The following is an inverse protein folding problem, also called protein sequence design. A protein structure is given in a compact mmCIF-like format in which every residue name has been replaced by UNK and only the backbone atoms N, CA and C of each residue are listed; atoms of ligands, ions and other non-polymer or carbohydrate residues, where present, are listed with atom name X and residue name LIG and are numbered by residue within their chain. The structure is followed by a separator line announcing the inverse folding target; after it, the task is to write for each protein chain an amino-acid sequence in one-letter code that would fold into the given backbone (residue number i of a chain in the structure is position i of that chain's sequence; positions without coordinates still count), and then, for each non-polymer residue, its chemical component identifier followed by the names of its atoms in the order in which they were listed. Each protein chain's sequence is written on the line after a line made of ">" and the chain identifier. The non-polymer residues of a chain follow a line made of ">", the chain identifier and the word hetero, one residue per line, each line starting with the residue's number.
data_IF_972683837621
#
_entry.id   IF_972683837621
#
_cell.length_a   1.000
_cell.length_b   1.000
_cell.length_c   1.000
_cell.angle_alpha   90.00
_cell.angle_beta   90.00
_cell.angle_gamma   90.00
#
_symmetry.space_group_name_H-M   'P 1'
#
loop_
_entity.id
_entity.type
_entity.pdbx_description
1 polymer ?
#
# COMPACT_ATOMS: atom_id res chain seq x y z
N UNK A 1 13.04 19.06 6.02
CA UNK A 1 14.24 19.16 4.62
C UNK A 1 13.27 17.92 4.19
N UNK A 2 12.98 17.86 2.89
CA UNK A 2 12.61 16.67 2.01
C UNK A 2 13.90 15.85 2.06
N UNK A 3 13.40 14.69 1.69
CA UNK A 3 14.25 13.20 1.53
C UNK A 3 13.75 12.95 0.53
N UNK A 4 14.51 12.75 -0.39
CA UNK A 4 13.75 12.57 -1.46
C UNK A 4 13.30 11.02 -1.69
N UNK A 5 12.59 10.29 -2.29
CA UNK A 5 11.59 8.86 -2.26
C UNK A 5 13.08 8.12 -3.12
N UNK A 6 13.38 6.85 -2.14
CA UNK A 6 14.56 5.91 -2.92
C UNK A 6 13.91 5.53 -4.04
N UNK A 7 14.29 5.32 -5.08
CA UNK A 7 14.51 4.64 -6.44
C UNK A 7 15.18 3.06 -6.53
N UNK A 8 14.41 2.53 -6.92
CA UNK A 8 15.11 1.23 -7.65
C UNK A 8 16.13 1.42 -8.98
N UNK A 9 17.58 1.69 -9.12
CA UNK A 9 18.06 1.89 -10.41
C UNK A 9 17.94 0.76 -10.86
N UNK A 10 17.62 -0.36 -11.63
CA UNK A 10 18.04 -0.79 -12.63
C UNK A 10 18.79 -0.92 -13.69
N UNK A 11 18.94 0.39 -14.06
CA UNK A 11 20.28 0.28 -14.71
C UNK A 11 21.51 -0.30 -14.59
N UNK A 12 21.50 0.20 -12.86
CA UNK A 12 22.90 -0.46 -12.48
C UNK A 12 22.84 -2.22 -11.73
N UNK A 13 21.63 -2.54 -11.95
CA UNK A 13 21.47 -3.92 -11.50
C UNK A 13 21.95 -4.76 -12.03
N UNK A 14 22.90 -5.67 -11.66
CA UNK A 14 23.32 -6.94 -12.63
C UNK A 14 22.57 -7.46 -13.23
N UNK A 15 21.85 -7.93 -13.12
CA UNK A 15 20.37 -8.60 -14.09
C UNK A 15 19.88 -7.88 -15.43
N UNK A 16 20.41 -6.60 -14.98
CA UNK A 16 20.04 -5.74 -16.33
C UNK A 16 20.82 -5.29 -17.44
N UNK A 17 21.27 -6.22 -18.30
CA UNK A 17 22.26 -6.01 -19.28
C UNK A 17 21.77 -5.43 -20.54
N UNK A 18 20.84 -4.32 -20.39
CA UNK A 18 20.07 -3.76 -21.77
C UNK A 18 20.51 -2.47 -22.14
N UNK A 19 20.24 -2.81 -23.54
CA UNK A 19 20.86 -1.31 -24.62
C UNK A 19 19.93 -0.28 -24.13
N UNK A 20 21.00 0.90 -23.89
CA UNK A 20 21.10 2.71 -23.14
C UNK A 20 20.49 2.96 -24.83
N UNK A 21 19.40 2.68 -24.67
CA UNK A 21 18.36 3.83 -26.35
C UNK A 21 18.77 5.04 -25.66
N UNK A 22 19.71 6.09 -26.73
CA UNK A 22 19.70 7.44 -26.95
C UNK A 22 18.61 8.48 -26.42
N UNK A 23 17.79 8.11 -27.08
CA UNK A 23 16.54 8.42 -26.92
C UNK A 23 15.67 8.84 -25.52
N UNK A 24 16.25 7.87 -24.85
CA UNK A 24 15.79 7.51 -23.57
C UNK A 24 15.90 8.92 -22.48
N UNK A 25 17.00 9.42 -22.19
CA UNK A 25 17.14 10.75 -21.46
C UNK A 25 15.88 11.45 -21.76
N UNK A 26 15.93 12.06 -23.53
CA UNK A 26 14.44 13.04 -23.92
C UNK A 26 13.33 12.38 -23.80
N UNK A 27 12.73 10.83 -23.45
CA UNK A 27 11.72 10.74 -23.62
C UNK A 27 11.26 10.18 -22.10
N UNK A 28 12.53 10.04 -21.12
CA UNK A 28 12.05 9.87 -19.35
C UNK A 28 12.08 11.37 -18.91
N UNK A 29 12.68 12.33 -19.82
CA UNK A 29 12.30 14.03 -19.17
C UNK A 29 10.71 14.72 -19.52
N UNK A 30 10.29 14.40 -20.79
CA UNK A 30 9.21 14.33 -21.80
C UNK A 30 7.70 13.39 -20.51
N UNK A 31 8.31 12.71 -20.24
CA UNK A 31 7.46 11.43 -19.08
C UNK A 31 7.80 12.17 -17.75
N UNK A 32 8.27 12.36 -17.46
CA UNK A 32 8.45 13.28 -16.14
C UNK A 32 7.77 14.62 -16.00
N UNK A 33 7.71 15.40 -17.49
CA UNK A 33 6.90 16.31 -17.51
C UNK A 33 5.13 16.24 -17.61
N UNK A 34 5.10 15.01 -18.08
CA UNK A 34 3.98 14.54 -17.96
C UNK A 34 2.81 14.40 -16.30
N UNK A 35 3.82 13.88 -15.73
CA UNK A 35 3.65 13.20 -14.68
C UNK A 35 3.16 15.21 -13.24
N UNK A 36 4.19 15.85 -14.07
CA UNK A 36 4.12 17.23 -13.06
C UNK A 36 2.80 17.63 -13.29
N UNK A 37 2.46 17.84 -14.52
CA UNK A 37 1.31 18.01 -15.43
C UNK A 37 0.17 17.38 -14.37
N UNK A 38 0.39 16.29 -14.35
CA UNK A 38 -0.72 15.14 -13.56
C UNK A 38 -0.19 15.71 -12.01
N UNK A 39 0.27 15.73 -11.30
CA UNK A 39 0.38 15.98 -9.54
C UNK A 39 -0.17 18.19 -9.56
N UNK A 40 0.17 18.72 -10.71
CA UNK A 40 -0.43 19.93 -10.61
C UNK A 40 -1.90 20.34 -10.67
N UNK A 41 -2.43 19.08 -11.68
CA UNK A 41 -4.00 18.89 -12.30
C UNK A 41 -4.34 18.27 -10.36
N UNK A 42 -3.83 17.45 -9.79
CA UNK A 42 -4.49 16.66 -8.37
C UNK A 42 -4.05 17.59 -7.34
N UNK A 43 -2.96 17.79 -7.33
CA UNK A 43 -2.45 18.56 -5.70
C UNK A 43 -3.66 19.46 -5.01
N UNK A 44 -4.00 20.43 -5.92
CA UNK A 44 -4.71 21.49 -5.30
C UNK A 44 -6.46 20.43 -4.88
N UNK A 45 -6.20 19.50 -5.16
CA UNK A 45 -7.51 18.63 -4.98
C UNK A 45 -7.02 17.96 -3.76
N UNK A 46 -6.21 17.04 -3.65
CA UNK A 46 -5.85 16.47 -2.26
C UNK A 46 -5.77 17.27 -1.57
N UNK A 47 -5.42 18.60 -1.76
CA UNK A 47 -4.99 19.35 -0.22
C UNK A 47 -6.07 20.36 -0.37
N UNK A 48 -7.32 20.27 -0.64
CA UNK A 48 -8.51 21.02 -0.63
C UNK A 48 -9.30 20.47 1.03
N UNK A 49 -9.48 21.84 1.34
CA UNK A 49 -9.74 21.80 3.15
C UNK A 49 -11.42 21.17 2.91
N UNK A 50 -12.14 21.13 1.73
CA UNK A 50 -13.36 20.85 1.39
C UNK A 50 -13.27 19.50 1.00
N UNK A 51 -13.79 18.20 1.56
CA UNK A 51 -14.45 17.22 0.60
C UNK A 51 -15.17 17.08 -0.74
N UNK A 52 -14.15 16.54 -1.44
CA UNK A 52 -14.62 16.24 -2.91
C UNK A 52 -15.42 15.12 -3.15
N UNK A 53 -16.57 14.94 -3.70
CA UNK A 53 -16.84 13.39 -4.61
C UNK A 53 -16.24 13.39 -5.45
N UNK A 54 -15.77 11.92 -6.06
CA UNK A 54 -15.13 11.43 -6.63
C UNK A 54 -15.77 11.91 -8.28
N UNK A 55 -17.28 11.79 -8.14
CA UNK A 55 -17.58 12.16 -9.82
C UNK A 55 -17.48 13.77 -9.90
N UNK A 56 -17.70 14.90 -8.92
CA UNK A 56 -16.75 16.02 -8.85
C UNK A 56 -15.45 16.54 -9.33
N UNK A 57 -14.88 15.29 -8.89
CA UNK A 57 -13.16 15.43 -9.42
C UNK A 57 -13.19 15.07 -10.69
N UNK A 58 -13.76 13.88 -10.77
CA UNK A 58 -13.61 13.45 -12.87
C UNK A 58 -14.04 14.42 -13.66
N UNK A 59 -15.54 14.74 -13.01
CA UNK A 59 -15.73 16.29 -14.14
C UNK A 59 -14.75 17.43 -14.33
N UNK A 60 -13.74 17.90 -13.50
CA UNK A 60 -13.22 18.95 -12.88
C UNK A 60 -11.57 18.52 -13.96
N UNK A 61 -11.93 17.27 -13.60
CA UNK A 61 -10.34 16.93 -14.06
C UNK A 61 -10.04 16.36 -15.62
N UNK A 62 -11.24 15.84 -16.04
CA UNK A 62 -11.66 14.94 -17.36
C UNK A 62 -10.81 15.02 -18.59
N UNK A 63 -11.10 16.33 -19.07
CA UNK A 63 -10.39 17.17 -20.55
C UNK A 63 -8.67 17.25 -20.61
N UNK A 64 -8.24 17.43 -18.87
CA UNK A 64 -6.81 17.61 -18.48
C UNK A 64 -6.19 16.21 -18.57
N UNK A 65 -6.94 15.68 -17.53
CA UNK A 65 -6.64 14.06 -17.62
C UNK A 65 -6.43 13.47 -19.21
N UNK A 66 -6.97 13.31 -19.57
CA UNK A 66 -7.25 12.89 -20.68
C UNK A 66 -5.61 13.11 -21.52
N UNK A 67 -5.71 14.27 -21.88
CA UNK A 67 -4.76 14.79 -22.59
C UNK A 67 -3.37 14.60 -22.00
N UNK A 68 -2.91 14.63 -20.71
CA UNK A 68 -1.92 13.88 -19.46
C UNK A 68 -1.80 12.51 -20.33
N UNK A 69 -2.75 11.88 -20.41
CA UNK A 69 -2.96 10.49 -20.35
C UNK A 69 -2.47 9.86 -21.89
N UNK A 70 -3.05 10.69 -22.80
CA UNK A 70 -2.22 10.44 -24.24
C UNK A 70 -1.22 10.58 -24.78
N UNK A 71 -0.72 11.71 -23.77
CA UNK A 71 0.77 12.43 -23.78
C UNK A 71 1.29 11.08 -23.31
N UNK A 72 1.36 10.33 -22.20
CA UNK A 72 1.94 9.17 -21.43
C UNK A 72 1.97 8.43 -21.99
N UNK A 73 0.59 7.97 -22.87
CA UNK A 73 0.85 7.09 -23.96
C UNK A 73 1.24 6.35 -24.90
N UNK A 74 1.39 7.47 -25.77
CA UNK A 74 2.60 8.23 -26.67
C UNK A 74 4.30 7.83 -26.32
N UNK A 75 4.43 8.12 -25.06
CA UNK A 75 6.11 7.54 -24.44
C UNK A 75 5.99 6.57 -23.81
N UNK A 76 4.95 5.99 -23.51
CA UNK A 76 5.06 4.57 -23.11
C UNK A 76 4.94 3.47 -24.16
N UNK A 77 4.27 3.81 -25.34
CA UNK A 77 4.63 2.58 -26.46
C UNK A 77 5.67 3.31 -27.10
N UNK A 78 6.41 4.02 -27.27
CA UNK A 78 7.60 3.60 -28.23
C UNK A 78 8.35 2.72 -27.70
N UNK A 79 9.27 1.96 -28.58
CA UNK A 79 10.05 0.83 -28.63
C UNK A 79 9.61 -0.51 -28.34
N UNK A 80 7.83 -0.37 -27.71
CA UNK A 80 7.29 -1.55 -27.28
C UNK A 80 6.76 -2.80 -28.51
N UNK A 81 6.45 -3.94 -28.29
CA UNK A 81 5.84 -4.66 -28.53
C UNK A 81 4.21 -4.31 -28.47
N UNK A 82 3.54 -5.22 -29.46
CA UNK A 82 1.68 -5.54 -29.42
C UNK A 82 1.45 -5.71 -27.98
N UNK A 83 1.78 -6.79 -27.44
CA UNK A 83 1.66 -7.17 -25.76
C UNK A 83 1.64 -5.83 -24.93
N UNK A 84 2.75 -5.50 -24.76
CA UNK A 84 2.76 -4.12 -23.96
C UNK A 84 2.38 -2.67 -24.27
N UNK A 85 2.10 -3.01 -25.20
CA UNK A 85 1.32 -1.84 -25.49
C UNK A 85 -0.39 -2.38 -25.33
N UNK A 86 -0.71 -3.14 -25.44
CA UNK A 86 -1.98 -3.65 -24.78
C UNK A 86 -2.15 -3.28 -23.15
N UNK A 87 -0.82 -3.84 -22.93
CA UNK A 87 -0.87 -4.13 -21.25
C UNK A 87 -0.61 -2.54 -20.70
N UNK A 88 0.26 -1.53 -21.74
CA UNK A 88 -0.05 0.11 -21.03
C UNK A 88 -1.29 0.48 -21.22
N UNK A 89 -1.86 0.48 -22.02
CA UNK A 89 -3.38 0.96 -22.54
C UNK A 89 -4.51 0.54 -21.51
N UNK A 90 -4.27 -0.77 -21.01
CA UNK A 90 -4.95 -0.98 -20.15
C UNK A 90 -4.76 -0.27 -18.26
N UNK A 91 -3.21 -0.48 -18.40
CA UNK A 91 -3.14 0.62 -17.06
C UNK A 91 -3.32 1.79 -17.15
N UNK A 92 -2.91 2.48 -17.98
CA UNK A 92 -3.53 4.08 -18.36
C UNK A 92 -5.00 4.39 -18.40
N UNK A 93 -6.20 2.77 -18.94
CA UNK A 93 -7.04 3.20 -18.46
C UNK A 93 -8.09 3.03 -17.14
N UNK A 94 -6.85 2.08 -16.38
CA UNK A 94 -6.62 1.90 -14.62
C UNK A 94 -6.51 3.03 -13.81
N UNK A 95 -5.53 3.85 -14.37
CA UNK A 95 -4.54 5.37 -13.72
C UNK A 95 -5.94 6.36 -14.27
N UNK A 96 -6.69 6.39 -15.09
CA UNK A 96 -7.97 7.54 -15.46
C UNK A 96 -8.82 6.81 -14.53
N UNK A 97 -9.18 5.81 -13.86
CA UNK A 97 -10.08 5.74 -12.68
C UNK A 97 -9.54 5.65 -11.29
N UNK A 98 -8.29 5.47 -11.35
CA UNK A 98 -7.51 5.14 -10.17
C UNK A 98 -6.96 7.02 -9.60
N UNK A 99 -6.31 7.85 -10.35
CA UNK A 99 -6.20 9.71 -10.05
C UNK A 99 -6.81 9.90 -9.53
N UNK A 100 -8.04 9.83 -10.23
CA UNK A 100 -9.69 10.94 -9.47
C UNK A 100 -10.11 10.37 -8.14
N UNK A 101 -10.05 8.75 -8.09
CA UNK A 101 -10.40 8.63 -7.27
C UNK A 101 -9.86 8.71 -5.81
N UNK A 102 -8.25 8.39 -5.59
CA UNK A 102 -7.15 9.22 -4.80
C UNK A 102 -7.33 10.22 -4.46
N UNK A 103 -7.39 11.14 -5.94
CA UNK A 103 -7.45 12.43 -5.18
C UNK A 103 -8.58 13.10 -4.36
N UNK A 104 -9.90 12.26 -4.88
CA UNK A 104 -11.29 12.70 -4.11
C UNK A 104 -11.14 12.26 -2.48
N UNK A 105 -10.42 10.69 -2.47
CA UNK A 105 -9.87 10.40 -1.20
C UNK A 105 -8.97 11.00 -0.61
N UNK A 106 -8.19 11.77 -0.43
CA UNK A 106 -7.39 12.86 0.42
C UNK A 106 -8.18 13.60 0.01
N UNK A 107 -8.48 14.54 -0.38
CA UNK A 107 -9.26 15.64 -0.32
C UNK A 107 -10.45 15.63 0.80
N UNK A 108 -10.85 14.43 1.22
CA UNK A 108 -12.04 13.89 2.31
C UNK A 108 -10.82 13.70 3.30
N UNK A 109 -10.15 13.17 3.24
CA UNK A 109 -8.79 12.99 4.31
C UNK A 109 -8.47 13.77 5.03
N UNK A 110 -8.46 15.17 4.30
CA UNK A 110 -8.00 16.31 5.21
C UNK A 110 -6.60 16.83 5.23
N UNK A 111 -5.60 16.14 3.98
CA UNK A 111 -4.55 15.95 3.90
C UNK A 111 -3.98 17.64 4.56
N UNK A 112 -3.32 17.57 5.52
CA UNK A 112 -2.95 19.16 6.06
C UNK A 112 -1.62 19.42 5.63
N UNK A 113 -1.30 20.58 4.53
CA UNK A 113 -0.37 21.29 4.46
C UNK A 113 0.85 21.41 6.25
N UNK A 114 1.61 20.30 6.37
CA UNK A 114 1.97 20.26 7.51
C UNK A 114 3.14 21.58 7.86
N UNK A 115 2.65 22.75 7.77
CA UNK A 115 2.91 23.87 8.65
C UNK A 115 3.01 23.71 9.72
N UNK A 116 3.91 23.54 10.39
CA UNK A 116 3.70 22.82 12.61
C UNK A 116 2.33 23.18 13.37
N UNK A 117 1.92 22.31 12.63
CA UNK A 117 0.57 22.30 13.96
C UNK A 117 0.87 21.07 15.45
N UNK A 118 0.94 22.01 16.33
CA UNK A 118 0.68 20.90 17.53
C UNK A 118 0.00 19.70 17.89
N UNK A 119 0.25 18.72 17.38
CA UNK A 119 -0.96 17.73 17.81
C UNK A 119 -1.09 17.50 19.23
N UNK A 120 -2.14 17.94 20.21
CA UNK A 120 -2.35 17.65 21.28
C UNK A 120 -1.99 15.67 21.39
N UNK A 121 -2.71 14.87 21.16
CA UNK A 121 -2.63 13.56 20.86
C UNK A 121 -1.06 12.91 20.76
N UNK A 122 -1.07 12.19 21.24
CA UNK A 122 0.77 11.66 21.28
C UNK A 122 0.84 10.40 19.84
N UNK A 123 -0.71 9.63 19.73
CA UNK A 123 -0.62 9.45 18.61
C UNK A 123 -0.66 10.08 17.35
N UNK A 124 -1.50 11.50 17.35
CA UNK A 124 -1.39 12.24 16.17
C UNK A 124 -0.06 12.87 15.40
N UNK A 125 0.81 13.45 17.15
CA UNK A 125 2.36 13.64 17.29
C UNK A 125 2.90 12.62 16.68
N UNK A 126 2.86 11.55 16.73
CA UNK A 126 3.79 10.19 16.68
C UNK A 126 3.90 10.20 14.89
N UNK A 127 2.72 9.75 14.35
CA UNK A 127 2.58 9.72 13.19
C UNK A 127 2.89 10.91 12.13
N UNK A 128 2.62 12.31 12.66
CA UNK A 128 3.28 13.34 12.19
C UNK A 128 4.60 13.02 12.01
N UNK A 129 5.49 13.02 13.05
CA UNK A 129 6.69 12.86 12.96
C UNK A 129 7.96 11.79 12.53
N UNK A 130 6.71 10.30 12.68
CA UNK A 130 7.63 9.73 12.28
C UNK A 130 7.00 8.82 10.85
N UNK A 131 5.73 8.61 11.03
CA UNK A 131 4.43 8.28 10.43
C UNK A 131 4.35 7.05 11.10
N UNK A 132 4.40 6.93 12.68
CA UNK A 132 3.74 5.34 13.44
C UNK A 132 3.78 5.88 14.71
N UNK A 133 3.01 5.06 15.35
CA UNK A 133 2.95 5.17 16.66
C UNK A 133 2.89 3.69 17.33
N UNK A 134 4.02 3.38 18.30
CA UNK A 134 4.01 2.10 19.17
C UNK A 134 3.65 2.43 20.38
N UNK A 135 2.42 1.26 20.78
CA UNK A 135 2.12 1.35 22.06
C UNK A 135 1.86 0.16 22.72
N UNK A 136 1.26 -0.42 23.60
CA UNK A 136 0.77 -1.96 24.28
C UNK A 136 -0.36 -1.38 25.21
N UNK A 137 -1.09 -2.68 24.99
CA UNK A 137 -2.32 -2.37 25.39
C UNK A 137 -2.11 -3.49 26.80
N UNK A 138 -2.89 -3.44 28.34
CA UNK A 138 -2.78 -3.31 29.49
C UNK A 138 -3.15 -4.86 29.55
N UNK A 139 -2.92 -5.28 31.08
CA UNK A 139 -3.09 -6.92 30.83
C UNK A 139 -4.72 -7.21 31.04
N UNK A 140 -5.61 -6.36 31.08
CA UNK A 140 -6.84 -6.99 30.75
C UNK A 140 -6.92 -6.76 29.05
N UNK A 141 -6.40 -5.66 28.76
CA UNK A 141 -6.93 -5.49 27.32
C UNK A 141 -6.66 -6.61 26.38
N UNK A 142 -4.93 -7.14 26.90
CA UNK A 142 -4.40 -8.18 26.08
C UNK A 142 -5.08 -9.64 26.41
N UNK A 143 -5.66 -9.67 27.70
CA UNK A 143 -6.73 -10.98 27.85
C UNK A 143 -8.07 -10.85 26.90
N UNK A 144 -8.54 -9.98 27.01
CA UNK A 144 -9.54 -9.90 26.40
C UNK A 144 -9.74 -10.06 24.83
N UNK A 145 -8.27 -9.83 24.69
CA UNK A 145 -7.80 -9.92 23.07
C UNK A 145 -7.63 -11.29 22.88
N UNK A 146 -6.99 -12.05 23.56
CA UNK A 146 -6.73 -13.34 23.12
C UNK A 146 -8.13 -13.95 23.26
N UNK A 147 -9.26 -14.11 24.12
CA UNK A 147 -10.19 -14.47 24.45
C UNK A 147 -11.09 -14.37 23.48
N UNK A 148 -11.23 -13.27 22.42
CA UNK A 148 -11.89 -12.88 21.77
C UNK A 148 -11.15 -13.79 20.11
N UNK A 149 -9.90 -13.85 20.02
CA UNK A 149 -9.52 -14.27 18.50
C UNK A 149 -8.94 -16.20 19.07
N UNK A 150 -9.27 -16.51 19.55
CA UNK A 150 -8.80 -17.77 20.02
C UNK A 150 -9.10 -18.77 19.39
N UNK A 151 -10.76 -18.95 19.55
CA UNK A 151 -11.86 -19.52 18.47
C UNK A 151 -11.19 -18.89 16.86
N UNK A 152 -10.87 -17.73 16.64
CA UNK A 152 -10.57 -17.52 15.34
C UNK A 152 -9.14 -18.07 14.81
N UNK A 153 -8.56 -18.60 15.69
CA UNK A 153 -6.92 -18.80 15.10
C UNK A 153 -7.61 -20.66 15.03
N UNK A 154 -7.77 -20.73 15.35
CA UNK A 154 -8.51 -22.32 15.00
C UNK A 154 -8.94 -22.29 13.55
N UNK A 155 -9.73 -21.32 13.30
CA UNK A 155 -10.30 -21.29 11.84
C UNK A 155 -9.33 -21.19 10.83
N UNK A 156 -8.60 -20.17 11.20
CA UNK A 156 -7.23 -19.62 10.46
C UNK A 156 -6.21 -21.19 10.12
N UNK A 157 -6.28 -21.72 10.96
CA UNK A 157 -4.98 -22.84 11.03
C UNK A 157 -5.97 -24.16 10.10
N UNK A 158 -6.97 -24.50 10.00
CA UNK A 158 -7.76 -25.57 9.28
C UNK A 158 -8.09 -24.96 8.31
N UNK A 159 -7.64 -23.58 8.06
CA UNK A 159 -8.11 -23.08 6.64
C UNK A 159 -6.54 -23.44 5.94
N UNK A 160 -6.12 -24.04 5.65
CA UNK A 160 -4.79 -24.53 4.85
C UNK A 160 -4.49 -24.28 3.59
N UNK A 161 -4.08 -22.95 3.16
CA UNK A 161 -3.71 -23.51 1.86
C UNK A 161 -1.91 -23.72 1.38
N UNK A 162 -1.80 -23.90 0.05
CA UNK A 162 -1.01 -25.00 -0.49
C UNK A 162 0.18 -23.84 -0.84
N UNK A 163 0.19 -22.55 -0.20
CA UNK A 163 1.43 -21.56 -0.26
C UNK A 163 1.16 -21.22 1.06
N UNK A 164 2.24 -21.75 2.04
CA UNK A 164 1.80 -21.28 3.70
C UNK A 164 2.37 -20.37 3.91
N UNK A 165 3.24 -19.21 3.85
CA UNK A 165 3.50 -18.64 4.24
C UNK A 165 2.98 -17.19 4.97
N UNK A 166 1.35 -17.04 4.43
CA UNK A 166 0.87 -16.09 4.95
C UNK A 166 -0.57 -16.57 4.63
N UNK A 167 -1.54 -16.83 6.02
CA UNK A 167 -2.82 -16.98 5.99
C UNK A 167 -3.73 -15.98 6.52
N UNK A 168 -4.75 -15.34 6.13
CA UNK A 168 -5.53 -14.41 6.70
C UNK A 168 -6.82 -15.11 6.72
N UNK A 169 -7.86 -14.44 7.51
CA UNK A 169 -9.04 -14.64 8.05
C UNK A 169 -9.66 -13.18 7.60
N UNK A 170 -10.49 -12.38 7.42
CA UNK A 170 -10.87 -10.91 7.11
C UNK A 170 -12.16 -11.24 8.03
N UNK A 171 -12.18 -10.90 8.99
CA UNK A 171 -13.85 -10.36 10.10
C UNK A 171 -14.28 -9.16 9.77
N UNK A 172 -15.39 -9.64 8.91
CA UNK A 172 -16.71 -8.29 8.58
C UNK A 172 -17.58 -8.85 9.66
N UNK A 173 -18.10 -8.63 10.10
CA UNK A 173 -18.81 -6.97 10.45
C UNK A 173 -18.19 -6.06 11.18
N UNK A 174 -17.59 -5.23 10.75
CA UNK A 174 -17.83 -3.51 11.17
C UNK A 174 -18.74 -3.27 12.47
N UNK A 175 -19.39 -3.97 12.77
CA UNK A 175 -20.50 -3.73 13.81
C UNK A 175 -20.68 -5.14 14.57
N UNK A 176 -21.16 -4.95 15.89
CA UNK A 176 -21.17 -6.15 16.83
C UNK A 176 -20.15 -6.25 18.14
N UNK A 177 -20.60 -7.33 19.15
CA UNK A 177 -20.13 -6.76 20.62
C UNK A 177 -18.57 -7.21 19.94
N UNK A 178 -17.84 -7.66 19.16
CA UNK A 178 -16.48 -8.03 19.05
C UNK A 178 -15.50 -6.86 18.12
N UNK A 179 -16.54 -6.29 17.03
CA UNK A 179 -16.22 -5.12 16.70
C UNK A 179 -15.97 -3.85 17.24
N UNK A 180 -16.90 -3.72 18.40
CA UNK A 180 -16.86 -2.96 19.56
C UNK A 180 -16.03 -3.04 20.38
N UNK A 181 -15.68 -4.22 20.96
CA UNK A 181 -14.64 -4.42 21.73
C UNK A 181 -13.09 -4.51 21.25
N UNK A 182 -12.77 -4.47 20.08
CA UNK A 182 -11.70 -4.23 19.45
C UNK A 182 -11.54 -2.61 19.20
N UNK A 183 -12.32 -2.20 18.77
CA UNK A 183 -12.55 -0.46 19.07
C UNK A 183 -12.38 0.23 20.51
N UNK A 184 -13.01 -0.13 21.40
CA UNK A 184 -13.01 -0.26 22.76
C UNK A 184 -10.82 -0.51 23.46
N UNK A 185 -10.39 -1.51 22.86
CA UNK A 185 -9.27 -1.68 23.80
C UNK A 185 -8.10 -0.60 22.24
N UNK A 186 -8.67 -0.30 21.41
CA UNK A 186 -7.88 0.92 20.97
C UNK A 186 -8.13 2.25 21.42
N UNK A 187 -9.18 2.44 21.54
CA UNK A 187 -9.45 3.49 22.78
C UNK A 187 -8.68 3.90 24.02
N UNK A 188 -8.70 2.87 24.64
CA UNK A 188 -7.51 2.74 25.84
C UNK A 188 -6.76 3.34 25.73
N UNK A 189 -6.21 3.23 24.41
CA UNK A 189 -4.84 3.53 24.14
C UNK A 189 -4.79 4.63 23.21
N UNK A 190 -6.22 5.39 23.13
CA UNK A 190 -6.10 6.50 22.46
C UNK A 190 -6.20 6.71 20.88
N UNK A 191 -6.00 5.24 20.17
CA UNK A 191 -5.86 5.61 18.94
C UNK A 191 -6.79 6.33 17.99
N UNK A 192 -8.19 5.46 17.84
CA UNK A 192 -8.92 6.12 17.14
C UNK A 192 -9.06 7.63 16.99
N UNK A 193 -9.11 8.48 18.58
CA UNK A 193 -8.98 9.82 18.31
C UNK A 193 -7.90 10.34 18.18
N UNK A 194 -6.60 9.70 18.33
CA UNK A 194 -5.42 10.09 17.48
C UNK A 194 -5.64 10.46 16.02
N UNK A 195 -6.01 9.57 15.08
CA UNK A 195 -5.82 9.09 14.10
C UNK A 195 -7.21 10.52 13.32
N UNK A 196 -8.37 10.73 14.25
CA UNK A 196 -9.38 11.51 14.24
C UNK A 196 -8.54 12.87 14.14
N UNK A 197 -7.78 13.53 14.91
CA UNK A 197 -7.21 14.49 14.94
C UNK A 197 -6.18 14.80 14.06
N UNK A 198 -5.12 13.64 13.61
CA UNK A 198 -4.44 13.67 12.88
C UNK A 198 -4.90 14.24 11.42
N UNK A 199 -6.23 13.30 11.13
CA UNK A 199 -6.84 13.47 9.54
C UNK A 199 -7.81 14.36 9.65
N UNK A 200 -7.96 15.12 11.01
CA UNK A 200 -8.83 16.40 11.11
C UNK A 200 -10.37 15.61 10.48
N UNK A 201 -10.82 14.78 11.08
CA UNK A 201 -11.85 13.65 10.48
C UNK A 201 -12.12 12.46 11.76
N UNK A 202 -13.78 12.61 11.67
CA UNK A 202 -14.09 11.20 12.40
C UNK A 202 -13.82 9.74 12.14
N UNK A 203 -13.15 8.86 12.63
CA UNK A 203 -12.62 7.63 11.75
C UNK A 203 -13.73 6.56 12.86
N UNK A 204 -13.95 5.67 11.35
CA UNK A 204 -14.59 4.35 12.35
C UNK A 204 -13.55 3.22 11.75
N UNK A 205 -14.42 2.00 11.84
CA UNK A 205 -13.67 0.77 12.14
C UNK A 205 -14.24 0.41 10.58
N UNK A 206 -13.35 0.32 9.59
CA UNK A 206 -13.56 -0.52 8.40
C UNK A 206 -13.18 -2.03 8.09
N UNK A 207 -12.26 -2.60 8.55
CA UNK A 207 -12.15 -3.97 8.35
C UNK A 207 -11.19 -4.19 9.90
N UNK A 208 -11.46 -5.68 10.02
CA UNK A 208 -9.74 -6.39 10.78
C UNK A 208 -9.80 -7.83 10.08
N UNK A 209 -8.65 -8.22 10.01
CA UNK A 209 -8.27 -9.33 9.24
C UNK A 209 -6.91 -9.87 10.87
N UNK A 210 -7.47 -11.42 10.95
CA UNK A 210 -6.20 -11.93 11.81
C UNK A 210 -4.97 -12.77 10.71
N UNK A 211 -4.63 -12.45 11.02
CA UNK A 211 -2.73 -12.71 9.92
C UNK A 211 -2.19 -13.72 10.89
N UNK A 212 -1.65 -15.08 10.19
CA UNK A 212 -0.93 -16.09 10.31
C UNK A 212 -0.06 -15.89 9.37
N UNK A 213 1.32 -15.28 9.87
CA UNK A 213 2.74 -16.08 8.85
C UNK A 213 3.43 -16.43 9.47
N UNK A 214 3.39 -17.66 8.57
CA UNK A 214 4.41 -19.19 8.90
C UNK A 214 5.81 -18.77 8.40
N UNK A 215 6.68 -19.48 8.93
CA UNK A 215 8.32 -19.30 8.09
C UNK A 215 8.46 -20.01 6.92
N UNK A 216 8.74 -19.19 5.46
CA UNK A 216 8.77 -19.62 4.64
C UNK A 216 10.51 -19.51 4.63
N UNK A 217 10.93 -20.78 2.97
CA UNK A 217 12.14 -19.90 2.54
C UNK A 217 12.46 -18.90 1.56
N UNK A 218 13.24 -18.48 1.15
CA UNK A 218 13.55 -17.32 0.14
C UNK A 218 13.41 -17.68 -1.32
N UNK A 219 12.76 -18.72 -1.51
CA UNK A 219 12.74 -19.17 -2.75
C UNK A 219 12.42 -18.04 -3.79
N UNK A 220 11.54 -16.63 -3.61
CA UNK A 220 11.93 -15.79 -3.96
C UNK A 220 12.64 -14.80 -4.74
N UNK A 221 13.97 -15.96 -4.06
CA UNK A 221 15.61 -14.80 -4.32
C UNK A 221 16.40 -16.07 -5.28
N UNK A 222 15.40 -16.87 -5.40
CA UNK A 222 15.96 -18.25 -6.13
C UNK A 222 14.72 -18.04 -7.59
N UNK A 223 15.48 -17.19 -8.77
CA UNK A 223 14.72 -17.01 -9.82
C UNK A 223 13.77 -18.06 -9.95
N UNK A 224 12.63 -18.05 -10.88
CA UNK A 224 11.66 -19.16 -11.17
C UNK A 224 11.52 -20.73 -10.93
N UNK A 225 11.54 -20.26 -9.16
CA UNK A 225 10.50 -20.98 -8.46
C UNK A 225 9.39 -21.20 -8.28
N UNK A 226 8.43 -21.28 -9.44
CA UNK A 226 7.39 -20.90 -9.25
C UNK A 226 6.58 -19.43 -9.87
N UNK A 227 6.91 -18.86 -10.92
CA UNK A 227 6.44 -17.79 -10.99
C UNK A 227 4.73 -17.64 -11.21
N UNK A 228 3.95 -18.60 -10.63
CA UNK A 228 3.02 -18.38 -10.14
C UNK A 228 2.83 -18.40 -8.72
N UNK A 229 3.94 -18.69 -7.85
CA UNK A 229 3.37 -18.22 -6.61
C UNK A 229 3.64 -16.68 -5.97
N UNK A 230 2.63 -16.64 -5.98
CA UNK A 230 2.24 -14.54 -5.18
C UNK A 230 3.11 -14.82 -3.89
N UNK A 231 4.19 -14.17 -3.88
CA UNK A 231 4.90 -13.69 -2.37
C UNK A 231 3.48 -12.44 -1.93
N UNK A 232 3.26 -12.20 -0.96
CA UNK A 232 2.22 -11.09 -0.55
C UNK A 232 2.91 -9.85 -0.70
N UNK A 233 2.75 -8.94 -1.60
CA UNK A 233 3.25 -7.80 -1.56
C UNK A 233 3.47 -6.54 0.06
N UNK A 234 2.72 -7.41 0.58
CA UNK A 234 3.26 -6.56 1.95
C UNK A 234 5.25 -7.00 2.83
N UNK A 235 5.68 -7.94 1.98
CA UNK A 235 7.40 -8.22 2.27
C UNK A 235 8.23 -7.59 1.91
N UNK A 236 7.75 -6.69 0.88
CA UNK A 236 8.77 -5.89 0.02
C UNK A 236 7.91 -4.52 0.83
N UNK A 237 8.60 -3.23 1.07
CA UNK A 237 8.80 -1.79 1.36
C UNK A 237 7.77 -1.07 0.45
N UNK A 238 6.40 -0.93 1.39
CA UNK A 238 5.76 -0.14 -0.09
C UNK A 238 4.75 0.74 0.60
N UNK A 239 3.85 1.73 0.32
CA UNK A 239 2.69 2.16 0.27
C UNK A 239 1.31 1.40 -0.27
N UNK A 240 0.85 1.49 0.53
CA UNK A 240 -0.62 0.92 0.49
C UNK A 240 -1.05 1.60 -0.51
N UNK A 241 -1.83 0.84 -1.76
CA UNK A 241 -2.01 1.49 -2.99
C UNK A 241 -3.53 1.74 -2.91
N UNK A 242 -4.32 1.90 -1.95
CA UNK A 242 -6.12 2.05 -1.89
C UNK A 242 -6.23 2.57 -0.92
N UNK A 243 -6.32 3.92 -0.15
CA UNK A 243 -6.82 4.83 0.02
C UNK A 243 -7.33 4.14 1.23
N UNK A 244 -6.97 3.36 1.84
CA UNK A 244 -7.42 1.97 3.15
C UNK A 244 -7.58 2.70 4.01
N UNK A 245 -6.91 4.12 4.23
CA UNK A 245 -6.60 4.79 5.96
C UNK A 245 -5.72 4.11 6.60
N UNK A 246 -5.33 4.79 8.09
CA UNK A 246 -4.80 4.55 8.89
C UNK A 246 -4.97 2.90 9.38
N UNK A 247 -4.23 2.13 9.51
CA UNK A 247 -3.95 0.81 10.27
C UNK A 247 -3.41 0.54 11.03
N UNK A 248 -3.91 -0.05 12.29
CA UNK A 248 -3.06 -0.64 13.58
C UNK A 248 -2.87 -2.26 13.26
N UNK A 249 -1.23 -2.44 13.46
CA UNK A 249 -1.20 -3.80 13.83
C UNK A 249 -1.17 -4.36 15.06
N UNK A 250 -1.74 -5.11 16.00
CA UNK A 250 -1.53 -5.79 17.46
C UNK A 250 -1.08 -7.12 17.15
N UNK A 251 0.35 -7.51 17.78
CA UNK A 251 0.48 -8.52 17.68
C UNK A 251 -0.16 -9.75 18.82
N UNK A 252 -0.04 -10.80 18.44
CA UNK A 252 -0.67 -12.34 18.90
C UNK A 252 0.13 -13.30 19.26
N UNK A 253 1.36 -12.87 19.38
CA UNK A 253 2.85 -13.52 19.54
C UNK A 253 3.90 -12.60 19.75
N UNK A 254 4.77 -12.86 20.36
CA UNK A 254 6.26 -12.67 20.18
C UNK A 254 6.87 -12.29 18.98
N UNK A 255 7.51 -11.26 18.34
CA UNK A 255 7.77 -11.25 17.61
C UNK A 255 9.00 -10.64 17.50
N UNK A 256 10.27 -11.32 17.20
CA UNK A 256 11.93 -11.24 17.21
C UNK A 256 11.79 -11.37 15.27
N UNK A 257 13.34 -10.82 15.12
CA UNK A 257 13.74 -10.84 13.96
C UNK A 257 13.22 -12.24 13.09
N UNK A 258 13.01 -13.56 13.38
CA UNK A 258 12.75 -14.56 13.04
C UNK A 258 11.23 -14.95 12.74
N UNK A 259 10.69 -13.73 13.39
CA UNK A 259 9.03 -13.56 12.90
C UNK A 259 8.25 -12.91 11.76
N UNK A 260 9.82 -11.60 11.19
CA UNK A 260 9.35 -11.38 10.54
C UNK A 260 8.47 -10.03 10.60
N UNK A 261 9.38 -9.25 11.54
CA UNK A 261 8.39 -8.01 12.41
C UNK A 261 8.09 -6.76 11.47
N UNK A 262 6.82 -6.13 11.75
CA UNK A 262 6.86 -4.97 11.02
C UNK A 262 7.86 -3.83 10.91
N UNK A 263 8.23 -3.90 9.90
CA UNK A 263 9.27 -3.02 9.61
C UNK A 263 8.61 -1.19 8.96
N UNK A 264 9.44 -0.14 8.67
CA UNK A 264 8.77 0.90 8.42
C UNK A 264 10.06 1.87 8.58
N UNK A 265 10.13 3.39 7.26
CA UNK A 265 10.69 3.74 7.15
C UNK A 265 10.60 5.50 8.03
N UNK A 266 11.00 5.53 9.30
CA UNK A 266 10.32 7.28 9.87
C UNK A 266 10.58 7.70 9.02
N UNK A 267 9.95 8.61 8.91
CA UNK A 267 9.59 10.21 8.03
C UNK A 267 9.39 10.08 6.36
N UNK A 268 9.63 8.86 6.45
CA UNK A 268 8.70 8.72 4.46
C UNK A 268 7.88 8.75 4.18
N UNK A 269 6.39 9.09 5.17
CA UNK A 269 5.35 10.15 4.82
C UNK A 269 5.42 11.58 4.27
N UNK A 270 6.68 12.08 4.62
CA UNK A 270 7.02 13.33 4.50
C UNK A 270 8.09 13.23 2.99
N UNK A 271 8.14 12.09 2.24
CA UNK A 271 9.54 11.55 1.45
C UNK A 271 8.69 12.90 -0.07
N UNK A 272 9.80 13.54 -0.62
CA UNK A 272 9.03 14.36 -1.89
C UNK A 272 8.82 12.77 -2.66
N UNK A 273 7.70 12.64 -3.28
CA UNK A 273 7.36 11.82 -4.51
C UNK A 273 5.94 11.73 -4.76
N UNK A 274 5.65 12.25 -6.42
CA UNK A 274 5.07 12.26 -7.05
C UNK A 274 4.04 11.30 -6.87
N UNK A 275 2.42 11.33 -6.13
CA UNK A 275 1.90 10.63 -6.15
C UNK A 275 0.79 10.25 -7.46
N UNK A 276 1.17 10.95 -8.69
CA UNK A 276 0.67 10.69 -9.37
C UNK A 276 1.53 9.58 -10.29
N UNK A 277 2.83 9.33 -9.90
CA UNK A 277 3.59 8.60 -10.51
C UNK A 277 2.92 7.55 -10.04
N UNK A 278 3.48 7.17 -8.88
CA UNK A 278 3.03 5.91 -8.16
C UNK A 278 2.12 4.99 -8.57
N UNK A 279 0.75 6.05 -8.70
CA UNK A 279 -0.38 5.55 -9.17
C UNK A 279 -0.30 4.74 -10.53
N UNK A 280 0.37 5.33 -11.17
CA UNK A 280 0.82 4.99 -12.37
C UNK A 280 1.42 3.89 -13.21
N UNK A 281 2.71 4.08 -11.97
CA UNK A 281 3.71 2.57 -11.70
C UNK A 281 2.82 1.40 -11.48
N UNK A 282 2.12 1.81 -10.93
CA UNK A 282 1.53 0.47 -9.85
C UNK A 282 0.24 -0.23 -11.53
N UNK A 283 -0.02 0.56 -11.78
CA UNK A 283 -0.91 0.15 -12.95
C UNK A 283 -0.14 -0.32 -14.03
N UNK A 284 1.30 -0.12 -14.31
CA UNK A 284 1.85 -0.40 -15.63
C UNK A 284 2.16 -1.88 -15.01
N UNK A 285 2.97 -1.71 -13.34
CA UNK A 285 3.40 -3.03 -12.82
C UNK A 285 1.72 -4.16 -12.99
N UNK A 286 0.85 -3.90 -12.86
CA UNK A 286 -0.11 -4.41 -12.50
C UNK A 286 -0.52 -5.60 -13.91
N UNK A 287 -0.59 -4.31 -15.06
CA UNK A 287 -0.73 -4.66 -16.30
C UNK A 287 0.13 -5.61 -16.92
N UNK A 288 1.47 -5.53 -16.78
CA UNK A 288 2.51 -5.95 -17.16
C UNK A 288 2.84 -7.24 -17.20
N UNK A 289 2.60 -7.39 -15.60
CA UNK A 289 2.55 -9.14 -15.01
C UNK A 289 1.06 -9.47 -15.55
N UNK A 290 -0.17 -9.17 -15.85
CA UNK A 290 -0.94 -9.61 -16.41
C UNK A 290 -0.86 -10.27 -17.33
N UNK A 291 -0.38 -9.72 -18.65
CA UNK A 291 0.16 -9.59 -19.94
C UNK A 291 1.58 -10.85 -19.73
N UNK A 292 2.14 -10.68 -18.95
CA UNK A 292 3.11 -12.12 -18.68
C UNK A 292 2.88 -13.41 -18.63
N UNK A 293 1.83 -13.23 -17.67
CA UNK A 293 1.95 -14.53 -16.55
C UNK A 293 0.45 -14.94 -15.88
N UNK A 294 -0.32 -13.36 -16.60
CA UNK A 294 -1.84 -13.91 -16.11
C UNK A 294 -2.42 -13.61 -14.75
N UNK A 295 -1.79 -13.38 -13.93
CA UNK A 295 -1.60 -13.23 -12.49
C UNK A 295 -2.47 -11.58 -11.87
N UNK A 296 -2.94 -10.95 -10.83
CA UNK A 296 -3.19 -9.80 -10.08
C UNK A 296 -2.19 -9.74 -9.66
N UNK A 297 -1.19 -9.82 -9.09
CA UNK A 297 -0.19 -9.36 -8.26
C UNK A 297 0.94 -7.95 -8.48
N UNK A 298 1.16 -7.48 -8.31
CA UNK A 298 2.01 -6.24 -8.34
C UNK A 298 3.20 -6.10 -7.81
N UNK A 299 3.96 -7.23 -8.02
CA UNK A 299 5.65 -6.78 -8.77
C UNK A 299 6.57 -7.05 -9.52
N UNK A 300 7.49 -6.99 -10.20
CA UNK A 300 8.60 -7.47 -11.37
C UNK A 300 9.64 -8.25 -11.16
N UNK A 301 9.84 -8.65 -9.80
CA UNK A 301 10.36 -9.52 -8.94
C UNK A 301 10.29 -10.72 -9.73
N UNK A 302 9.47 -11.42 -10.04
CA UNK A 302 9.83 -13.08 -10.25
C UNK A 302 9.54 -13.03 -12.03
N UNK A 303 10.04 -11.80 -12.60
CA UNK A 303 10.05 -12.00 -13.88
C UNK A 303 10.84 -11.00 -14.37
N UNK A 304 12.04 -10.16 -13.68
CA UNK A 304 13.00 -9.80 -14.00
C UNK A 304 14.24 -10.75 -14.66
N UNK A 305 14.12 -12.00 -14.67
CA UNK A 305 14.87 -12.95 -15.00
C UNK A 305 14.42 -13.49 -16.86
N UNK A 306 13.22 -12.65 -17.26
CA UNK A 306 12.98 -13.56 -18.32
C UNK A 306 13.40 -12.14 -19.45
N UNK A 307 14.37 -12.55 -20.56
CA UNK A 307 15.26 -11.77 -21.30
C UNK A 307 13.98 -10.61 -21.93
N UNK A 308 13.17 -11.16 -22.04
CA UNK A 308 11.65 -10.14 -23.03
C UNK A 308 11.24 -9.59 -22.08
N UNK A 309 10.53 -9.64 -20.82
CA UNK A 309 10.32 -9.10 -19.68
C UNK A 309 11.45 -7.64 -19.26
N UNK A 310 12.72 -8.20 -19.28
CA UNK A 310 13.55 -7.00 -18.78
C UNK A 310 13.43 -6.18 -20.00
N UNK A 311 13.38 -6.73 -21.34
CA UNK A 311 13.63 -5.85 -22.10
C UNK A 311 12.42 -4.81 -22.48
N UNK A 312 11.07 -5.57 -22.22
CA UNK A 312 10.18 -4.47 -22.46
C UNK A 312 9.71 -3.73 -21.29
N UNK A 313 10.35 -3.66 -20.10
CA UNK A 313 10.91 -3.16 -18.64
C UNK A 313 11.74 -1.38 -19.24
N UNK A 314 13.08 -2.25 -19.79
CA UNK A 314 14.64 -1.06 -20.16
C UNK A 314 13.81 -0.50 -21.50
N UNK A 315 12.80 -0.41 -21.66
CA UNK A 315 12.14 0.33 -22.86
C UNK A 315 10.91 0.71 -22.33
N UNK A 316 10.91 1.56 -21.31
CA UNK A 316 10.24 2.16 -20.80
C UNK A 316 10.74 3.82 -20.29
N UNK A 317 10.26 4.87 -20.29
CA UNK A 317 11.11 6.07 -19.40
C UNK A 317 11.24 5.85 -18.38
N UNK A 318 12.60 5.90 -17.60
CA UNK A 318 13.37 5.93 -16.28
C UNK A 318 12.28 6.43 -15.31
N UNK A 319 11.37 6.99 -15.19
CA UNK A 319 10.17 7.55 -14.19
C UNK A 319 9.45 5.92 -14.07
N UNK A 320 8.84 5.77 -15.56
CA UNK A 320 8.01 4.84 -15.65
C UNK A 320 8.35 3.42 -15.17
N UNK A 321 9.64 3.04 -14.91
CA UNK A 321 10.32 1.80 -14.54
C UNK A 321 10.75 1.74 -12.99
N UNK A 322 10.39 2.58 -12.48
CA UNK A 322 10.38 3.22 -11.05
C UNK A 322 9.98 2.09 -10.09
N UNK A 323 9.92 1.15 -9.66
CA UNK A 323 9.07 0.35 -8.59
C UNK A 323 8.96 0.98 -6.99
N UNK A 324 7.48 1.07 -6.57
CA UNK A 324 6.66 1.79 -5.53
C UNK A 324 7.36 0.71 -4.17
N UNK A 325 7.82 -0.59 -5.02
CA UNK A 325 8.08 -1.84 -3.87
C UNK A 325 9.53 -1.52 -4.06
N UNK A 326 10.16 -1.72 -2.89
CA UNK A 326 11.64 -2.62 -2.54
C UNK A 326 11.97 -2.73 -0.94
N UNK A 327 12.80 -3.25 -1.33
CA UNK A 327 13.62 -4.42 -0.09
C UNK A 327 14.42 -5.23 -0.31
N UNK A 328 13.75 -6.61 -0.75
CA UNK A 328 14.92 -8.01 -0.79
C UNK A 328 15.57 -8.10 -2.18
N UNK A 329 14.94 -6.91 -2.74
CA UNK A 329 15.63 -6.33 -4.01
C UNK A 329 16.45 -6.06 -4.04
N UNK A 330 16.88 -5.11 -3.25
CA UNK A 330 17.69 -3.78 -2.94
C UNK A 330 18.98 -4.94 -3.01
N UNK A 331 20.08 -4.68 -4.15
CA UNK A 331 21.13 -5.01 -3.87
C UNK A 331 22.17 -5.16 -2.45
N UNK A 332 22.52 -5.78 -2.21
CA UNK A 332 23.39 -5.76 -1.04
C UNK A 332 24.90 -5.07 -0.91
N UNK A 333 25.36 -3.94 -0.49
CA UNK A 333 25.84 -3.18 -0.96
C UNK A 333 25.76 -2.01 -1.42
N UNK A 334 24.98 -1.90 -2.21
CA UNK A 334 23.99 -0.74 -2.64
C UNK A 334 24.26 0.61 -1.94
N UNK A 335 23.83 1.99 -2.56
CA UNK A 335 23.45 2.72 -1.35
C UNK A 335 22.43 3.22 -0.87
N UNK A 336 20.96 2.09 -2.02
CA UNK A 336 20.04 1.77 -1.57
C UNK A 336 19.82 1.27 -0.35
N UNK A 337 20.65 -0.07 -0.66
CA UNK A 337 21.20 -1.59 1.26
C UNK A 337 21.05 -0.39 1.88
N UNK A 338 21.80 -0.01 2.31
CA UNK A 338 22.81 1.33 3.25
C UNK A 338 21.48 2.51 3.46
N UNK A 339 20.79 2.66 2.54
CA UNK A 339 19.94 3.61 2.98
C UNK A 339 18.90 3.04 3.66
N UNK A 340 18.55 2.01 3.68
CA UNK A 340 17.17 1.11 3.57
C UNK A 340 17.49 0.73 5.15
N UNK A 341 18.48 0.18 5.28
CA UNK A 341 19.28 -0.33 6.68
C UNK A 341 19.70 0.59 7.49
N UNK A 342 19.89 1.89 6.89
CA UNK A 342 20.30 2.52 8.22
C UNK A 342 18.98 3.45 8.61
N UNK A 343 17.92 3.57 7.86
CA UNK A 343 17.11 4.25 8.34
C UNK A 343 16.00 3.69 8.65
N UNK A 344 15.48 1.85 8.49
CA UNK A 344 14.46 1.07 8.66
C UNK A 344 14.18 1.51 10.69
N UNK A 345 12.61 1.18 10.46
CA UNK A 345 12.73 0.84 12.22
C UNK A 345 11.97 -0.69 11.82
N UNK A 346 12.37 -1.24 12.87
CA UNK A 346 12.44 -3.01 13.12
C UNK A 346 11.53 -2.98 14.75
N UNK A 347 10.19 -3.16 14.51
CA UNK A 347 9.54 -3.21 15.58
C UNK A 347 9.42 -5.01 16.13
N UNK A 348 10.22 -5.03 17.29
CA UNK A 348 9.94 -5.77 18.04
C UNK A 348 9.24 -5.95 18.93
N UNK A 349 7.91 -6.88 18.98
CA UNK A 349 6.69 -6.59 20.00
C UNK A 349 6.98 -7.97 20.91
N UNK A 350 6.20 -7.78 21.86
CA UNK A 350 5.20 -8.91 23.04
C UNK A 350 3.68 -8.46 22.46
N UNK A 351 3.27 -9.84 23.16
CA UNK A 351 1.57 -10.21 22.64
C UNK A 351 0.90 -8.52 23.38
N UNK A 352 0.13 -8.26 22.41
CA UNK A 352 -0.59 -7.25 22.87
C UNK A 352 0.05 -5.50 22.56
N UNK A 353 1.12 -5.86 22.11
CA UNK A 353 1.99 -4.47 21.45
C UNK A 353 1.11 -4.03 20.27
N UNK A 354 1.16 -2.71 20.05
CA UNK A 354 0.07 -2.24 18.97
C UNK A 354 1.14 -1.01 17.98
N UNK A 355 0.82 -1.51 17.20
CA UNK A 355 1.44 -0.71 15.97
C UNK A 355 0.30 0.44 14.90
N UNK A 356 0.24 1.60 15.15
CA UNK A 356 -0.59 2.52 14.65
C UNK A 356 -0.31 3.40 13.62
N UNK A 357 -0.29 3.04 12.61
CA UNK A 357 0.40 3.78 11.13
C UNK A 357 -0.92 4.62 10.23
N UNK A 358 0.00 5.24 9.25
CA UNK A 358 -0.59 5.49 8.15
C UNK A 358 -0.27 5.06 6.74
N UNK A 359 -0.23 3.83 6.77
CA UNK A 359 -0.02 3.05 5.82
C UNK A 359 -0.04 3.32 4.02
N UNK A 360 -0.74 4.71 3.39
CA UNK A 360 -1.06 5.07 2.63
C UNK A 360 0.05 5.78 2.24
N UNK A 361 0.90 6.41 3.26
CA UNK A 361 1.66 7.45 3.10
C UNK A 361 3.47 6.93 3.58
N UNK A 362 3.19 6.64 4.74
CA UNK A 362 4.35 5.67 5.46
C UNK A 362 4.93 4.51 4.36
N UNK A 363 5.99 4.75 3.73
CA UNK A 363 6.56 3.17 3.39
C UNK A 363 7.16 2.08 4.56
N UNK A 364 5.76 0.93 4.31
CA UNK A 364 6.54 -0.20 5.73
C UNK A 364 6.06 -1.18 4.71
N UNK A 365 6.83 -2.56 5.94
CA UNK A 365 6.67 -3.71 5.49
C UNK A 365 6.20 -4.73 6.58
N UNK A 366 5.56 -5.68 6.46
CA UNK A 366 5.83 -6.96 7.43
C UNK A 366 6.88 -8.06 6.71
N UNK A 367 7.86 -7.72 7.48
CA UNK A 367 8.82 -8.48 7.00
C UNK A 367 8.27 -10.03 7.09
N UNK A 368 9.55 -10.80 6.22
CA UNK A 368 8.98 -12.43 6.11
C UNK A 368 9.51 -13.10 7.78
N UNK A 369 8.73 -14.15 7.64
CA UNK A 369 9.36 -15.09 8.78
C UNK A 369 10.08 -16.38 8.31
N UNK A 370 11.32 -16.02 8.73
CA UNK A 370 12.38 -16.98 8.73
C UNK A 370 12.89 -18.11 9.04
N UNK A 371 11.83 -17.99 10.81
CA UNK A 371 12.41 -19.03 11.47
C UNK A 371 10.94 -19.36 12.63
N UNK A 372 10.19 -18.54 12.81
CA UNK A 372 8.80 -18.40 13.55
C UNK A 372 7.97 -18.28 13.13
N UNK A 373 6.70 -18.47 13.69
CA UNK A 373 5.42 -18.22 13.09
C UNK A 373 4.88 -16.76 13.55
N UNK A 374 4.43 -15.88 12.82
CA UNK A 374 3.91 -14.90 13.31
C UNK A 374 2.02 -14.74 13.20
N UNK A 375 1.51 -14.47 14.52
CA UNK A 375 0.21 -14.31 14.41
C UNK A 375 0.07 -12.72 15.02
N UNK A 376 -0.99 -11.93 14.05
CA UNK A 376 -1.20 -10.59 14.09
C UNK A 376 -2.45 -10.10 14.06
N UNK A 377 -3.30 -9.15 14.54
CA UNK A 377 -4.64 -8.52 14.11
C UNK A 377 -4.24 -7.30 13.37
N UNK A 378 -4.45 -7.08 12.19
CA UNK A 378 -4.52 -5.90 11.35
C UNK A 378 -6.21 -5.50 11.09
N UNK A 379 -6.26 -3.81 11.49
CA UNK A 379 -7.39 -2.94 12.20
C UNK A 379 -7.40 -1.94 11.16
N UNK A 380 -8.03 -1.70 10.44
CA UNK A 380 -8.38 -0.49 9.22
C UNK A 380 -9.73 0.23 9.57
N UNK A 381 -9.23 1.39 9.93
CA UNK A 381 -10.08 2.71 9.82
C UNK A 381 -9.92 3.49 8.60
N UNK A 382 -11.56 3.87 8.11
CA UNK A 382 -11.75 5.19 7.44
C UNK A 382 -12.48 6.02 7.71
N UNK A 383 -12.57 7.23 7.12
CA UNK A 383 -13.78 8.27 7.43
C UNK A 383 -14.51 7.67 7.83
N UNK A 384 -15.55 8.54 8.85
CA UNK A 384 -16.71 7.88 8.88
C UNK A 384 -18.03 8.57 8.03
N UNK A 385 -18.17 7.37 7.52
CA UNK A 385 -19.48 8.10 6.40
C UNK A 385 -20.27 9.03 7.02
N UNK A 386 -20.91 10.04 5.70
CA UNK A 386 -21.80 10.97 6.27
C UNK A 386 -23.17 10.49 5.86
N UNK A 387 -24.18 10.51 6.63
CA UNK A 387 -25.54 9.86 7.05
C UNK A 387 -26.27 9.73 5.44
N UNK A 388 -25.85 10.64 4.35
CA UNK A 388 -26.48 10.50 2.97
C UNK A 388 -25.74 9.06 2.75
N UNK A 389 -23.94 8.90 2.58
CA UNK A 389 -23.63 7.65 2.16
C UNK A 389 -24.27 6.42 3.17
N UNK A 390 -24.31 6.33 4.32
CA UNK A 390 -25.11 5.08 4.93
C UNK A 390 -25.89 4.88 4.37
N UNK A 391 -27.18 5.53 3.77
CA UNK A 391 -28.39 4.93 3.17
C UNK A 391 -28.34 4.38 2.01
N UNK A 392 -27.14 4.95 1.18
CA UNK A 392 -26.83 4.45 -0.12
C UNK A 392 -26.38 2.81 0.37
N UNK A 393 -24.97 2.88 1.02
CA UNK A 393 -24.78 1.70 1.45
C UNK A 393 -25.65 0.64 1.93
N UNK A 394 -26.56 0.79 3.02
CA UNK A 394 -27.58 0.29 3.46
C UNK A 394 -28.41 -0.55 2.13
N UNK A 395 -29.01 0.29 0.88
CA UNK A 395 -29.87 0.66 -0.12
C UNK A 395 -28.68 -0.88 -1.22
N UNK A 396 -27.79 -0.42 -1.69
CA UNK A 396 -27.04 -1.88 -2.41
C UNK A 396 -26.67 -2.94 -1.33
N UNK A 397 -26.30 -2.60 -0.03
CA UNK A 397 -26.23 -3.93 0.36
C UNK A 397 -27.81 -4.65 0.40
N UNK A 398 -28.89 -4.32 0.82
CA UNK A 398 -30.21 -4.72 0.55
C UNK A 398 -30.54 -5.66 -0.56
N UNK A 399 -30.05 -5.02 -1.30
CA UNK A 399 -30.17 -5.27 -2.91
C UNK A 399 -29.62 -6.23 -3.10
N UNK A 400 -28.10 -6.46 -2.88
CA UNK A 400 -27.17 -7.60 -2.91
C UNK A 400 -27.69 -8.54 -2.72
N UNK A 401 -28.13 -8.98 -1.06
CA UNK A 401 -28.38 -9.52 -0.13
C UNK A 401 -30.26 -10.02 -0.72
N UNK A 402 -30.50 -9.40 -1.53
CA UNK A 402 -32.00 -9.75 -2.30
C UNK A 402 -31.56 -10.87 -3.71
N UNK A 403 -30.89 -10.53 -4.09
CA UNK A 403 -30.53 -11.08 -5.55
C UNK A 403 -29.48 -12.14 -4.97
N UNK A 404 -28.75 -12.42 -3.45
CA UNK A 404 -28.20 -13.55 -3.72
C UNK A 404 -29.01 -14.39 -3.00
N UNK A 405 -30.31 -14.39 -2.62
CA UNK A 405 -31.18 -15.45 -2.40
C UNK A 405 -31.95 -16.33 -3.90
N UNK A 406 -31.82 -16.02 -4.59
CA UNK A 406 -32.05 -16.87 -6.42
C UNK A 406 -30.86 -17.60 -6.96
N UNK A 407 -30.40 -18.11 -6.32
CA UNK A 407 -29.39 -19.25 -6.65
C UNK A 407 -29.17 -20.56 -6.17
#
# INVERSE_FOLDING_TARGET
>A
VTIPYPVVDYDVHPAFEGPSDASQPERSAAFAAVIGQLDELFEPIRSSDQPLSEQRVRRMSQARLTRCLDDARRLLHAGQGPREIEAIDAALADAAIQLPAEAAYRSRMGERNHGASPFVSPVARAIDETGAFECQLDADGKQRLIDLLEPRRRLVDEQRSKHNFYKALTIVPQRGPEADLVVDLLNDVGIPAGFAEFFNRKMSLHFWTLIRSDPTEVWWKDPYRDAGVSTSPTTYFHVDARFEGPKVMIYLSDVTDEHGPFEYLPGSHRWDRSISLEILNKQIERAHKKAWVNENTAYYRPYMQLEEFRSALMNLPTPARQQSHFGDDVLEGSELHAFVESNKRTVLSKIADCVAFDGNRMTHRGALAGGATRWALQVGFEPTPGAARTAVRRGRSAAASLLGRKG
#
